data_IF_121525178282
#
_entry.id   IF_121525178282
#
_cell.length_a   1.000
_cell.length_b   1.000
_cell.length_c   1.000
_cell.angle_alpha   90.00
_cell.angle_beta   90.00
_cell.angle_gamma   90.00
#
_symmetry.space_group_name_H-M   'P 1'
#
loop_
_entity.id
_entity.type
_entity.pdbx_description
1 polymer ?
#
# COMPACT_ATOMS: atom_id res chain seq x y z
N UNK A 1 -13.51 12.78 8.09
CA UNK A 1 -13.88 11.69 8.71
C UNK A 1 -14.92 11.30 8.00
N UNK A 2 -15.62 12.39 7.52
CA UNK A 2 -16.92 11.38 6.80
C UNK A 2 -16.51 10.25 5.46
N UNK A 3 -15.45 10.39 4.79
CA UNK A 3 -14.61 9.93 4.03
C UNK A 3 -14.35 9.17 3.87
N UNK A 4 -13.70 8.69 5.77
CA UNK A 4 -13.19 6.99 6.59
C UNK A 4 -14.60 6.54 6.71
N UNK A 5 -15.60 6.80 7.35
CA UNK A 5 -16.70 6.31 7.47
C UNK A 5 -17.37 5.78 6.64
N UNK A 6 -17.76 6.53 5.61
CA UNK A 6 -18.02 6.23 4.38
C UNK A 6 -17.83 4.89 3.85
N UNK A 7 -16.41 4.12 4.01
CA UNK A 7 -15.64 3.24 3.50
C UNK A 7 -16.10 1.88 4.48
N UNK A 8 -16.98 2.56 5.35
CA UNK A 8 -17.80 1.11 6.20
C UNK A 8 -18.69 0.79 5.96
N UNK A 9 -19.30 1.59 4.77
CA UNK A 9 -20.87 1.42 4.27
C UNK A 9 -21.08 1.30 2.90
N UNK A 10 -19.90 1.88 2.24
CA UNK A 10 -19.55 1.80 0.57
C UNK A 10 -18.90 0.90 0.20
N UNK A 11 -18.77 0.70 -1.28
CA UNK A 11 -17.87 -0.15 -2.15
C UNK A 11 -16.47 0.77 -1.65
N UNK A 12 -15.46 0.41 -1.89
CA UNK A 12 -14.01 1.08 -2.16
C UNK A 12 -13.73 1.84 -3.49
N UNK A 13 -14.73 1.75 -4.14
CA UNK A 13 -14.74 2.39 -5.59
C UNK A 13 -15.44 3.32 -5.53
N UNK A 14 -16.66 3.41 -4.71
CA UNK A 14 -17.52 5.04 -4.42
C UNK A 14 -17.16 5.85 -3.01
N UNK A 15 -16.32 5.06 -2.49
CA UNK A 15 -15.29 5.87 -1.49
C UNK A 15 -14.61 7.13 -1.88
N UNK A 16 -13.82 6.35 -2.59
CA UNK A 16 -12.36 6.59 -3.41
C UNK A 16 -12.73 8.04 -3.95
N UNK A 17 -13.38 8.46 -4.23
CA UNK A 17 -13.73 9.93 -4.96
C UNK A 17 -13.86 10.98 -4.19
N UNK A 18 -14.83 10.72 -2.72
CA UNK A 18 -14.62 11.13 -1.58
C UNK A 18 -13.61 11.36 -0.69
N UNK A 19 -12.44 10.22 -0.62
CA UNK A 19 -11.56 10.17 0.01
C UNK A 19 -10.57 11.10 -0.75
N UNK A 20 -10.23 10.74 -2.05
CA UNK A 20 -9.41 11.98 -2.88
C UNK A 20 -10.01 13.42 -2.71
N UNK A 21 -11.06 13.95 -2.61
CA UNK A 21 -11.52 14.70 -2.31
C UNK A 21 -11.16 15.81 -0.85
N UNK A 22 -10.81 14.75 0.08
CA UNK A 22 -11.09 15.32 1.74
C UNK A 22 -8.98 15.27 1.38
N UNK A 23 -8.61 14.91 0.99
CA UNK A 23 -7.25 15.00 0.82
C UNK A 23 -6.72 16.37 0.39
N UNK A 24 -7.62 16.66 -0.99
CA UNK A 24 -7.27 17.53 -1.80
C UNK A 24 -7.38 19.05 -1.02
N UNK A 25 -8.82 18.84 0.15
CA UNK A 25 -8.84 19.68 0.87
C UNK A 25 -8.09 19.62 2.46
N UNK A 26 -7.60 19.03 2.61
CA UNK A 26 -6.49 18.73 3.76
C UNK A 26 -5.25 20.00 2.74
N UNK A 27 -4.74 19.93 2.32
CA UNK A 27 -3.80 20.60 1.34
C UNK A 27 -3.74 22.01 1.67
N UNK A 28 -5.21 22.73 1.66
CA UNK A 28 -5.41 24.23 2.13
C UNK A 28 -5.52 24.34 2.98
N UNK A 29 -5.88 23.01 4.47
CA UNK A 29 -5.85 23.63 5.63
C UNK A 29 -4.39 24.23 6.49
N UNK A 30 -4.19 24.77 7.16
CA UNK A 30 -2.73 25.10 8.21
C UNK A 30 -2.53 24.17 8.89
N UNK A 31 -1.87 24.21 9.35
CA UNK A 31 -0.97 23.13 10.52
C UNK A 31 -2.08 23.08 11.97
N UNK A 32 -2.66 21.78 12.07
CA UNK A 32 -3.51 21.88 13.38
C UNK A 32 -2.74 20.54 14.73
N UNK A 33 -2.93 20.59 15.46
CA UNK A 33 -2.92 19.72 16.60
C UNK A 33 -3.69 18.51 16.56
N UNK A 34 -3.45 17.28 16.88
CA UNK A 34 -4.30 16.19 16.33
C UNK A 34 -5.55 16.46 17.76
N UNK A 35 -6.61 15.84 17.10
CA UNK A 35 -7.86 16.20 18.23
C UNK A 35 -7.81 15.09 19.11
N UNK A 36 -8.29 15.12 20.61
CA UNK A 36 -8.57 14.51 21.38
C UNK A 36 -9.09 13.09 21.52
N UNK A 37 -10.34 13.25 20.33
CA UNK A 37 -10.68 11.91 20.01
C UNK A 37 -9.78 10.91 19.26
N UNK A 38 -8.93 11.72 18.28
CA UNK A 38 -7.87 10.71 16.95
C UNK A 38 -6.47 10.33 18.44
N UNK A 39 -6.46 11.16 19.29
CA UNK A 39 -5.18 10.77 20.28
C UNK A 39 -6.05 9.16 20.89
N UNK A 40 -7.13 9.42 21.62
CA UNK A 40 -7.81 8.54 22.35
C UNK A 40 -7.78 7.33 21.67
N UNK A 41 -7.70 6.93 20.03
CA UNK A 41 -8.10 6.09 19.40
C UNK A 41 -6.81 5.61 19.35
N UNK A 42 -6.16 6.47 18.67
CA UNK A 42 -4.39 5.96 18.81
C UNK A 42 -3.86 5.36 19.96
N UNK A 43 -4.21 5.67 21.11
CA UNK A 43 -3.86 4.78 22.32
C UNK A 43 -4.42 4.21 22.50
N UNK A 44 -5.40 3.59 22.08
CA UNK A 44 -6.17 2.04 21.93
C UNK A 44 -5.80 1.11 21.24
N UNK A 45 -4.57 1.30 20.42
CA UNK A 45 -4.05 0.29 19.24
C UNK A 45 -3.30 -0.36 19.84
N UNK A 46 -3.15 -1.51 19.89
CA UNK A 46 -2.48 -2.51 19.73
C UNK A 46 -1.20 -2.84 18.65
N UNK A 47 0.27 -1.41 18.92
CA UNK A 47 0.82 -1.52 17.94
C UNK A 47 1.49 -2.64 17.95
N UNK A 48 1.99 -3.32 18.99
CA UNK A 48 2.75 -4.46 19.23
C UNK A 48 1.80 -6.05 18.26
N UNK A 49 0.63 -5.74 18.35
CA UNK A 49 0.14 -6.43 17.13
C UNK A 49 -0.31 -6.29 15.92
N UNK A 50 -0.17 -5.08 15.53
CA UNK A 50 -0.31 -4.40 14.26
C UNK A 50 1.41 -4.76 13.50
N UNK A 51 2.27 -4.66 14.26
CA UNK A 51 3.56 -4.99 14.12
C UNK A 51 3.70 -6.36 13.29
N UNK A 52 3.42 -7.24 14.43
CA UNK A 52 3.76 -9.04 14.22
C UNK A 52 2.92 -8.91 13.11
N UNK A 53 1.45 -8.70 12.79
CA UNK A 53 0.92 -8.70 11.43
C UNK A 53 1.48 -8.39 9.93
N UNK A 54 1.65 -7.16 10.24
CA UNK A 54 2.49 -6.67 8.75
C UNK A 54 3.88 -7.88 8.82
N UNK A 55 4.20 -8.25 9.58
CA UNK A 55 5.92 -9.12 9.88
C UNK A 55 5.13 -9.86 8.97
N UNK A 56 4.27 -10.59 9.44
CA UNK A 56 3.82 -12.20 9.16
C UNK A 56 3.36 -11.84 8.02
N UNK A 57 2.79 -11.16 6.97
CA UNK A 57 2.24 -10.65 6.10
C UNK A 57 3.64 -10.83 5.28
N UNK A 58 4.56 -9.98 5.36
CA UNK A 58 5.56 -9.68 4.50
C UNK A 58 6.50 -10.78 4.22
N UNK A 59 6.68 -11.26 5.47
CA UNK A 59 7.48 -12.56 5.32
C UNK A 59 7.20 -13.79 4.30
N UNK A 60 5.59 -13.90 3.92
CA UNK A 60 4.68 -14.40 3.58
C UNK A 60 4.95 -14.55 1.85
N UNK A 61 4.86 -13.07 1.66
CA UNK A 61 4.61 -12.74 0.39
C UNK A 61 6.21 -12.76 -0.13
N UNK A 62 7.24 -12.46 0.63
CA UNK A 62 8.59 -12.28 0.63
C UNK A 62 9.42 -14.28 0.13
N UNK A 63 8.87 -14.99 0.85
CA UNK A 63 8.40 -16.00 0.32
C UNK A 63 7.94 -17.37 -0.87
N UNK A 64 6.93 -16.26 -0.81
CA UNK A 64 6.36 -16.58 -2.12
C UNK A 64 6.86 -15.87 -3.28
N UNK A 65 7.70 -14.88 -3.44
CA UNK A 65 7.77 -13.68 -4.58
C UNK A 65 9.10 -13.46 -4.86
N UNK A 66 10.28 -13.80 -3.73
CA UNK A 66 11.45 -12.94 -3.66
C UNK A 66 11.91 -13.33 -4.99
N UNK A 67 12.08 -14.67 -5.76
CA UNK A 67 12.50 -15.45 -6.87
C UNK A 67 12.19 -14.96 -7.93
N UNK A 68 11.09 -13.96 -7.87
CA UNK A 68 10.55 -12.83 -8.80
C UNK A 68 10.81 -11.36 -8.67
N UNK A 69 11.04 -11.65 -7.55
CA UNK A 69 11.14 -9.67 -7.18
C UNK A 69 12.29 -9.43 -7.34
N UNK A 70 12.87 -8.60 -8.38
CA UNK A 70 14.24 -7.57 -9.05
C UNK A 70 14.95 -6.96 -8.06
N UNK A 71 13.87 -6.59 -7.06
CA UNK A 71 14.83 -6.03 -5.87
C UNK A 71 14.80 -6.51 -4.41
N UNK A 72 15.85 -6.82 -3.45
CA UNK A 72 15.60 -6.91 -2.61
C UNK A 72 15.69 -6.28 -1.57
N UNK A 73 14.84 -6.14 -0.45
CA UNK A 73 14.65 -5.07 1.04
C UNK A 73 14.67 -5.78 1.86
N UNK A 74 16.09 -5.85 2.78
CA UNK A 74 16.31 -6.65 3.57
C UNK A 74 15.69 -6.03 4.65
N UNK A 75 14.61 -6.57 5.58
CA UNK A 75 14.30 -6.08 6.73
C UNK A 75 15.30 -6.37 8.35
N UNK A 76 15.07 -5.68 8.75
CA UNK A 76 16.00 -5.39 10.04
C UNK A 76 14.67 -5.96 11.50
N UNK A 77 15.35 -6.01 12.71
CA UNK A 77 14.43 -6.63 13.48
C UNK A 77 13.65 -5.24 14.07
N UNK A 78 13.68 -4.53 13.98
CA UNK A 78 13.21 -2.94 14.24
C UNK A 78 12.55 -2.67 13.58
N UNK A 79 12.19 -3.06 12.13
CA UNK A 79 11.55 -2.40 11.06
C UNK A 79 9.86 -2.93 10.64
N UNK A 80 9.31 -1.97 10.67
CA UNK A 80 7.49 -2.38 11.01
C UNK A 80 7.52 -2.13 9.34
N UNK A 81 6.92 -2.57 8.22
CA UNK A 81 7.48 -2.62 6.56
C UNK A 81 5.22 -1.80 6.61
N UNK A 82 5.55 -1.24 5.40
CA UNK A 82 3.72 -0.51 5.67
C UNK A 82 3.26 -1.49 4.07
N UNK A 83 4.29 -1.55 3.34
CA UNK A 83 3.94 -2.50 2.46
C UNK A 83 4.70 -3.70 1.54
N UNK A 84 4.62 -4.54 0.93
CA UNK A 84 5.78 -5.30 0.17
C UNK A 84 6.46 -5.13 -0.81
N UNK A 85 7.64 -4.21 -1.09
CA UNK A 85 7.83 -3.69 -2.27
C UNK A 85 7.68 -4.88 -3.49
N UNK A 86 7.21 -5.27 -4.51
CA UNK A 86 7.64 -5.97 -5.33
C UNK A 86 7.88 -5.20 -6.63
N UNK A 87 9.22 -5.63 -6.83
CA UNK A 87 10.03 -4.54 -8.50
C UNK A 87 9.33 -5.88 -9.38
N UNK A 88 9.10 -5.29 -10.74
CA UNK A 88 9.08 -7.00 -11.34
C UNK A 88 8.58 -5.59 -13.19
N UNK A 89 9.51 -6.00 -14.07
CA UNK A 89 9.40 -5.04 -15.90
C UNK A 89 8.04 -6.48 -16.09
N UNK A 90 7.02 -6.47 -15.18
CA UNK A 90 5.91 -7.09 -16.30
C UNK A 90 4.81 -6.27 -16.74
N UNK A 91 4.79 -5.49 -17.87
CA UNK A 91 4.15 -4.93 -18.52
C UNK A 91 2.40 -5.00 -17.70
N UNK A 92 1.55 -4.41 -17.52
CA UNK A 92 0.28 -4.56 -16.98
C UNK A 92 0.05 -5.16 -16.01
N UNK A 93 0.87 -5.17 -15.16
CA UNK A 93 0.91 -6.38 -13.52
C UNK A 93 0.05 -5.45 -12.60
N UNK A 94 0.56 -4.46 -12.79
CA UNK A 94 -0.49 -3.40 -11.83
C UNK A 94 -1.68 -3.60 -12.01
N UNK A 95 -2.58 -2.96 -13.50
CA UNK A 95 -3.59 -3.01 -13.57
C UNK A 95 -4.33 -4.44 -13.62
N UNK A 96 -3.56 -5.68 -13.83
CA UNK A 96 -4.33 -6.90 -13.51
C UNK A 96 -4.95 -7.23 -12.15
N UNK A 97 -3.22 -6.98 -11.10
CA UNK A 97 -4.11 -6.58 -9.78
C UNK A 97 -5.44 -5.70 -9.44
N UNK A 98 -5.28 -4.54 -10.23
CA UNK A 98 -6.59 -3.79 -9.90
C UNK A 98 -7.88 -4.05 -10.54
N UNK A 99 -7.83 -5.09 -11.54
CA UNK A 99 -8.60 -5.88 -12.01
C UNK A 99 -9.40 -6.69 -11.42
N UNK A 100 -8.44 -7.61 -10.75
CA UNK A 100 -8.59 -8.57 -9.79
C UNK A 100 -9.11 -8.17 -7.74
N UNK A 101 -9.25 -6.52 -8.09
CA UNK A 101 -9.25 -6.21 -6.78
C UNK A 101 -8.20 -5.71 -5.49
N UNK A 102 -6.72 -6.34 -5.73
CA UNK A 102 -5.87 -5.95 -5.34
C UNK A 102 -5.21 -4.53 -5.76
N UNK A 103 -5.83 -3.17 -4.78
CA UNK A 103 -5.52 -2.10 -5.18
C UNK A 103 -4.23 -1.95 -4.68
N UNK A 104 -3.34 -1.72 -5.88
CA UNK A 104 -2.06 -0.97 -5.48
C UNK A 104 -1.66 0.56 -6.02
N UNK A 105 -1.00 1.35 -4.96
CA UNK A 105 -0.92 2.26 -5.57
C UNK A 105 0.59 3.24 -6.47
N UNK A 106 0.33 3.94 -7.39
CA UNK A 106 1.46 4.48 -8.01
C UNK A 106 1.84 5.47 -7.22
N UNK A 107 3.02 5.09 -6.34
CA UNK A 107 4.12 6.20 -5.68
C UNK A 107 4.65 7.28 -6.67
N UNK A 108 4.41 8.64 -5.79
CA UNK A 108 5.30 9.56 -6.99
C UNK A 108 4.53 9.70 -8.42
N UNK A 109 3.72 10.12 -8.83
CA UNK A 109 2.90 9.38 -10.21
C UNK A 109 3.61 11.00 -11.51
N UNK A 110 4.49 11.79 -10.54
CA UNK A 110 4.63 13.02 -10.81
C UNK A 110 6.72 13.18 -11.27
N UNK A 111 7.29 11.83 -10.57
CA UNK A 111 8.91 12.10 -10.79
C UNK A 111 9.02 12.02 -12.31
N UNK A 112 8.75 11.26 -12.92
CA UNK A 112 8.79 10.95 -14.62
C UNK A 112 8.52 12.63 -15.04
N UNK A 113 8.12 13.69 -15.19
CA UNK A 113 8.26 14.80 -15.19
C UNK A 113 9.60 15.87 -14.47
N UNK A 114 9.84 15.30 -13.17
CA UNK A 114 10.70 15.52 -12.65
C UNK A 114 12.01 15.12 -13.02
N UNK A 115 12.59 13.87 -13.16
CA UNK A 115 13.36 13.33 -13.26
C UNK A 115 13.50 13.03 -15.07
N UNK A 116 12.81 12.74 -15.26
CA UNK A 116 12.54 12.39 -17.02
C UNK A 116 12.35 10.67 -17.32
N UNK A 117 12.31 10.19 -18.36
CA UNK A 117 11.22 9.12 -18.54
C UNK A 117 12.21 7.82 -18.31
N UNK A 118 13.45 8.44 -18.72
CA UNK A 118 14.29 7.27 -18.76
C UNK A 118 15.30 7.36 -17.55
N UNK A 119 15.20 8.13 -16.58
CA UNK A 119 15.53 7.55 -15.00
C UNK A 119 15.21 6.69 -14.25
N UNK A 120 16.50 6.62 -13.23
CA UNK A 120 15.85 5.04 -12.44
C UNK A 120 14.33 5.29 -11.68
N UNK A 121 14.58 6.91 -11.58
CA UNK A 121 13.13 7.09 -10.19
C UNK A 121 12.16 6.91 -11.37
N UNK A 122 11.90 6.93 -12.45
CA UNK A 122 10.88 6.81 -13.47
C UNK A 122 10.65 5.39 -13.52
N UNK A 123 11.50 4.65 -13.65
CA UNK A 123 11.28 3.13 -13.42
C UNK A 123 11.10 3.09 -12.47
N UNK A 124 11.64 3.05 -11.27
CA UNK A 124 10.94 3.18 -10.11
C UNK A 124 9.66 2.81 -9.64
N UNK A 125 8.87 3.99 -10.57
CA UNK A 125 7.69 4.56 -9.91
C UNK A 125 6.72 3.76 -10.76
N UNK A 126 6.93 3.38 -11.95
CA UNK A 126 6.52 2.56 -12.95
C UNK A 126 6.28 1.18 -12.57
N UNK A 127 7.14 0.82 -12.17
CA UNK A 127 7.51 -0.81 -12.33
C UNK A 127 7.67 -1.44 -10.67
N UNK A 128 7.69 -0.70 -9.55
CA UNK A 128 7.53 -1.04 -8.09
C UNK A 128 6.31 -0.86 -7.91
N UNK A 129 5.71 -2.05 -7.30
CA UNK A 129 4.40 -2.05 -6.86
C UNK A 129 4.40 -1.89 -5.47
N UNK A 130 3.48 -1.76 -4.90
CA UNK A 130 2.88 -1.15 -3.41
C UNK A 130 2.15 -2.40 -2.91
N UNK A 131 2.43 -3.81 -2.86
CA UNK A 131 1.32 -4.93 -2.65
C UNK A 131 0.75 -4.63 -0.79
N UNK A 132 -0.10 -4.69 -0.54
CA UNK A 132 -0.59 -4.32 0.85
C UNK A 132 0.11 -5.97 1.69
N UNK A 133 -0.10 -5.38 3.17
CA UNK A 133 0.15 -6.09 4.06
C UNK A 133 0.02 -5.47 5.06
N UNK A 134 -1.02 -4.93 5.48
CA UNK A 134 -1.23 -4.12 6.82
C UNK A 134 -2.49 -4.78 7.76
N UNK A 135 -2.25 -4.68 8.75
CA UNK A 135 -3.23 -5.99 9.96
C UNK A 135 -4.44 -6.14 9.77
N UNK A 136 -5.04 -5.74 8.62
CA UNK A 136 -6.65 -6.52 8.41
C UNK A 136 -6.67 -7.69 7.57
N UNK A 137 -5.31 -7.73 6.55
CA UNK A 137 -5.28 -8.98 5.98
C UNK A 137 -4.55 -10.11 6.93
N UNK A 138 -4.83 -11.01 6.58
CA UNK A 138 -4.29 -12.47 6.91
C UNK A 138 -3.81 -13.41 5.55
N UNK A 139 -4.10 -14.78 6.26
CA UNK A 139 -3.14 -15.92 5.28
C UNK A 139 -3.73 -15.80 3.78
N UNK A 140 -5.47 -15.26 4.06
CA UNK A 140 -6.24 -15.80 2.52
C UNK A 140 -5.85 -14.44 1.57
N UNK A 141 -6.39 -13.75 2.03
CA UNK A 141 -5.63 -12.30 1.12
C UNK A 141 -4.24 -12.47 0.87
N UNK A 142 -3.14 -12.82 1.53
CA UNK A 142 -1.45 -12.76 1.28
C UNK A 142 -1.69 -14.10 -0.09
N UNK A 143 -2.37 -15.40 0.43
CA UNK A 143 -2.38 -16.04 -0.72
C UNK A 143 -2.94 -16.29 -2.19
N UNK A 144 -3.72 -14.71 -2.18
CA UNK A 144 -4.35 -14.27 -3.33
C UNK A 144 -3.84 -13.46 -3.60
N UNK A 145 -3.26 -12.51 -3.46
CA UNK A 145 -2.02 -12.32 -3.66
C UNK A 145 -0.89 -12.74 -4.53
N UNK A 146 -0.43 -13.33 -3.53
CA UNK A 146 0.43 -14.39 -4.72
C UNK A 146 0.30 -15.26 -5.90
N UNK A 147 -1.19 -15.97 -5.40
CA UNK A 147 -1.96 -16.50 -6.93
C UNK A 147 -2.18 -15.57 -8.09
N UNK A 148 -2.71 -14.27 -7.57
CA UNK A 148 -2.58 -13.65 -8.72
C UNK A 148 -1.20 -13.09 -9.59
N UNK A 149 -0.65 -12.69 -9.03
CA UNK A 149 1.26 -12.57 -9.32
C UNK A 149 1.39 -14.14 -10.17
N UNK A 150 1.03 -15.40 -9.85
CA UNK A 150 1.87 -16.02 -10.79
C UNK A 150 1.12 -16.58 -11.78
N UNK A 151 -0.40 -16.42 -11.84
CA UNK A 151 -0.92 -16.87 -12.84
C UNK A 151 -1.10 -14.84 -13.84
N UNK A 152 -0.41 -14.49 -13.66
CA UNK A 152 0.02 -13.56 -14.74
C UNK A 152 1.25 -13.42 -15.51
#
# INVERSE_FOLDING_TARGET
MKAVLDRLDKSPEEAFEEYHQSEQELCEVGIRKMSKLTQSIMDAIDYTDVANHRLRNFYRLDKALADTNEMHFPINCDTVPMVYPYYCHKEGLRQHLIDNKIYVAKYWPNVEEWAGKESVEADLAEYLIPLPIDQRYGKEEMDYIIDTIKNF
#
